data_IF_351727639191
#
_entry.id   IF_351727639191
#
_cell.length_a   1.000
_cell.length_b   1.000
_cell.length_c   1.000
_cell.angle_alpha   90.00
_cell.angle_beta   90.00
_cell.angle_gamma   90.00
#
_symmetry.space_group_name_H-M   'P 1'
#
loop_
_entity.id
_entity.type
_entity.pdbx_description
1 polymer ?
#
# COMPACT_ATOMS: atom_id res chain seq x y z
N UNK A 1 16.98 -10.86 9.95
CA UNK A 1 16.11 -12.09 9.96
C UNK A 1 14.87 -11.81 8.93
N UNK A 2 14.82 -12.11 8.04
CA UNK A 2 13.16 -11.76 6.57
C UNK A 2 12.39 -13.00 7.07
N UNK A 3 11.19 -12.06 7.79
CA UNK A 3 9.76 -12.92 7.90
C UNK A 3 8.43 -12.59 7.54
N UNK A 4 7.63 -13.82 6.70
CA UNK A 4 6.65 -13.51 5.61
C UNK A 4 5.57 -13.37 6.63
N UNK A 5 4.74 -12.54 6.12
CA UNK A 5 3.18 -12.48 7.44
C UNK A 5 2.13 -12.35 6.44
N UNK A 6 0.95 -12.49 7.15
CA UNK A 6 -0.59 -12.76 6.09
C UNK A 6 -0.13 -12.75 4.45
N UNK A 7 0.42 -14.04 3.95
CA UNK A 7 0.69 -14.47 2.84
C UNK A 7 -0.71 -14.67 1.91
N UNK A 8 -0.68 -14.04 1.04
CA UNK A 8 -1.81 -14.56 -0.22
C UNK A 8 -1.34 -14.86 -1.32
N UNK A 9 -2.20 -15.60 -2.32
CA UNK A 9 -1.79 -15.63 -3.78
C UNK A 9 -0.87 -14.82 -4.08
N UNK A 10 -1.06 -13.63 -4.60
CA UNK A 10 -0.25 -12.41 -5.36
C UNK A 10 0.41 -11.42 -4.37
N UNK A 11 -0.24 -11.31 -2.84
CA UNK A 11 0.66 -10.27 -2.22
C UNK A 11 0.94 -10.97 -0.76
N UNK A 12 2.23 -10.56 -0.25
CA UNK A 12 2.43 -10.61 0.99
C UNK A 12 3.09 -9.29 2.20
N UNK A 13 3.06 -9.80 3.25
CA UNK A 13 4.23 -8.77 3.97
C UNK A 13 5.70 -9.63 4.44
N UNK A 14 6.12 -8.38 4.37
CA UNK A 14 7.96 -9.30 4.82
C UNK A 14 8.34 -8.19 5.49
N UNK A 15 8.42 -8.76 7.05
CA UNK A 15 9.80 -7.83 7.70
C UNK A 15 10.75 -8.05 7.86
N UNK A 16 11.55 -6.85 7.54
CA UNK A 16 12.44 -7.28 6.94
C UNK A 16 13.82 -6.06 7.76
N UNK A 17 14.50 -6.29 9.18
CA UNK A 17 15.22 -5.84 9.68
C UNK A 17 14.55 -4.54 9.98
N UNK A 18 13.43 -4.69 10.82
CA UNK A 18 12.46 -3.54 11.54
C UNK A 18 11.70 -2.65 10.42
N UNK A 19 11.42 -3.15 9.00
CA UNK A 19 10.97 -2.04 8.28
C UNK A 19 9.61 -3.64 7.65
N UNK A 20 8.26 -3.02 7.44
CA UNK A 20 7.73 -4.04 7.44
C UNK A 20 7.18 -3.46 5.24
N UNK A 21 7.50 -4.47 5.09
CA UNK A 21 7.35 -4.11 3.12
C UNK A 21 5.92 -4.94 2.76
N UNK A 22 5.18 -4.23 1.84
CA UNK A 22 3.85 -4.90 1.27
C UNK A 22 4.21 -5.35 -0.26
N UNK A 23 4.15 -6.20 -0.09
CA UNK A 23 4.88 -7.00 -1.35
C UNK A 23 3.30 -7.46 -2.30
N UNK A 24 3.61 -7.13 -3.73
CA UNK A 24 2.41 -7.63 -4.49
C UNK A 24 3.12 -7.71 -5.94
N UNK A 25 2.40 -8.99 -6.68
CA UNK A 25 2.39 -9.41 -8.10
C UNK A 25 1.75 -8.86 -8.45
N UNK A 26 1.55 -7.36 -8.86
CA UNK A 26 0.55 -6.73 -9.79
C UNK A 26 -0.19 -7.37 -11.41
N UNK A 27 1.07 -7.73 -12.07
CA UNK A 27 0.60 -8.38 -13.46
C UNK A 27 1.33 -9.11 -13.21
N UNK A 28 3.41 -9.40 -13.38
CA UNK A 28 4.07 -10.47 -13.37
C UNK A 28 5.00 -10.63 -12.06
N UNK A 29 5.82 -9.44 -12.35
CA UNK A 29 7.04 -8.96 -11.31
C UNK A 29 6.37 -8.76 -9.43
N UNK A 30 7.42 -9.68 -8.79
CA UNK A 30 7.10 -9.22 -7.31
C UNK A 30 7.80 -8.03 -6.91
N UNK A 31 6.81 -6.90 -6.56
CA UNK A 31 6.80 -5.48 -5.98
C UNK A 31 7.00 -5.25 -4.63
N UNK A 32 7.76 -4.35 -4.52
CA UNK A 32 7.22 -3.67 -2.82
C UNK A 32 6.01 -2.22 -3.44
N UNK A 33 5.10 -2.07 -2.67
CA UNK A 33 4.13 -1.37 -3.38
C UNK A 33 4.02 -0.05 -2.13
N UNK A 34 4.35 -0.32 -0.82
CA UNK A 34 4.42 -0.02 0.38
C UNK A 34 5.36 -0.26 1.50
N UNK A 35 6.02 0.36 1.86
CA UNK A 35 7.07 0.25 3.09
C UNK A 35 6.94 1.22 4.58
N UNK A 36 6.48 0.27 5.50
CA UNK A 36 6.24 1.67 6.99
C UNK A 36 6.87 0.90 8.07
N UNK A 37 7.39 1.58 8.67
CA UNK A 37 7.72 1.39 9.58
C UNK A 37 7.68 2.16 11.30
N UNK A 38 7.41 1.59 12.25
CA UNK A 38 6.75 2.11 13.94
C UNK A 38 7.50 3.71 14.26
N UNK A 39 7.21 4.55 14.68
CA UNK A 39 7.71 5.47 15.51
C UNK A 39 8.26 5.03 16.66
N UNK A 40 9.56 5.43 17.23
CA UNK A 40 10.49 4.96 18.22
C UNK A 40 9.92 5.54 19.28
N UNK A 41 9.49 7.04 19.63
CA UNK A 41 8.96 7.53 20.48
C UNK A 41 7.48 7.52 20.52
N UNK A 42 6.40 7.18 19.16
CA UNK A 42 5.41 6.99 19.74
C UNK A 42 5.39 5.69 18.56
N UNK A 43 4.82 4.54 20.05
CA UNK A 43 3.92 2.87 19.38
C UNK A 43 2.39 3.28 18.57
N UNK A 44 1.87 4.09 18.23
CA UNK A 44 0.80 4.32 17.70
C UNK A 44 0.72 5.02 16.38
N UNK A 45 2.18 5.37 15.77
CA UNK A 45 2.84 6.51 15.02
C UNK A 45 3.38 5.75 14.05
N UNK A 46 3.10 5.45 12.76
CA UNK A 46 3.37 4.55 11.93
C UNK A 46 3.96 5.46 10.44
N UNK A 47 5.06 5.33 9.90
CA UNK A 47 5.70 6.44 8.93
C UNK A 47 5.76 5.71 8.02
N UNK A 48 5.48 6.08 6.75
CA UNK A 48 5.36 5.07 5.56
C UNK A 48 5.93 5.75 4.25
N UNK A 49 5.87 4.85 3.30
CA UNK A 49 6.64 5.80 1.55
C UNK A 49 5.69 4.49 1.10
N UNK A 50 5.05 5.22 -0.07
CA UNK A 50 5.08 4.23 -1.31
C UNK A 50 4.82 4.38 -2.89
N UNK A 51 5.14 3.61 -3.36
CA UNK A 51 5.35 4.07 -4.79
C UNK A 51 4.12 4.14 -5.60
N UNK A 52 3.39 3.06 -5.29
CA UNK A 52 2.32 3.37 -5.71
C UNK A 52 0.96 4.37 -5.27
N UNK A 53 1.74 4.77 -4.10
CA UNK A 53 0.29 5.79 -3.71
C UNK A 53 0.89 7.27 -4.03
N UNK A 54 2.32 7.35 -4.70
CA UNK A 54 2.98 8.43 -4.84
C UNK A 54 3.16 9.00 -3.20
N UNK A 55 3.87 8.37 -2.62
CA UNK A 55 4.10 8.92 -1.26
C UNK A 55 5.61 8.63 -1.02
N UNK A 56 6.21 9.76 -0.79
CA UNK A 56 7.47 9.85 -0.54
C UNK A 56 7.85 9.74 0.97
N UNK A 57 7.09 10.57 2.06
CA UNK A 57 6.92 10.34 3.32
C UNK A 57 5.57 10.80 3.74
N UNK A 58 4.45 9.92 4.28
CA UNK A 58 3.79 10.35 5.72
C UNK A 58 3.90 9.55 6.69
N UNK A 59 2.43 9.52 7.46
CA UNK A 59 2.05 9.24 8.53
C UNK A 59 0.85 8.61 8.80
N UNK A 60 0.62 7.49 9.21
CA UNK A 60 -0.51 6.89 9.53
C UNK A 60 -0.75 6.70 10.94
N UNK A 61 -1.68 6.54 11.70
CA UNK A 61 -2.03 6.15 13.24
C UNK A 61 -3.06 4.63 13.31
N UNK A 62 -2.04 4.11 14.54
CA UNK A 62 -3.23 2.96 14.10
C UNK A 62 -2.23 2.21 15.64
N UNK A 63 -3.59 1.31 16.44
CA UNK A 63 -3.42 1.04 17.43
C UNK A 63 -2.17 -0.07 17.64
N UNK A 64 -1.76 -1.17 16.79
CA UNK A 64 -1.15 -1.58 16.40
C UNK A 64 -0.98 -1.90 15.18
N UNK A 65 0.46 -2.78 15.14
CA UNK A 65 0.84 -2.92 13.43
C UNK A 65 0.09 -3.75 12.61
N UNK A 66 -0.66 -4.42 13.49
CA UNK A 66 -1.83 -5.32 12.81
C UNK A 66 -2.69 -4.68 11.98
N UNK A 67 -3.14 -3.20 12.48
CA UNK A 67 -4.49 -2.58 12.57
C UNK A 67 -3.50 -1.70 11.51
N UNK A 68 -2.67 -1.27 11.64
CA UNK A 68 -1.75 -0.45 10.49
C UNK A 68 -1.66 -1.10 9.23
N UNK A 69 -1.10 -2.82 9.06
CA UNK A 69 -1.20 -3.31 7.81
C UNK A 69 -2.46 -3.14 6.88
N UNK A 70 -4.04 -3.46 7.90
CA UNK A 70 -4.93 -3.64 7.44
C UNK A 70 -5.31 -2.29 6.96
N UNK A 71 -5.01 -0.76 7.80
CA UNK A 71 -5.50 0.70 7.06
C UNK A 71 -4.39 0.65 5.81
N UNK A 72 -3.51 -0.10 6.05
CA UNK A 72 -2.71 0.77 4.67
C UNK A 72 -2.95 -0.50 2.78
N UNK A 73 -3.66 -1.45 3.61
CA UNK A 73 -4.57 -2.32 2.53
C UNK A 73 -5.61 -1.82 2.32
N UNK A 74 -6.40 -1.40 3.05
CA UNK A 74 -7.65 -0.45 2.71
C UNK A 74 -7.52 0.66 1.83
N UNK A 75 -6.45 1.88 2.13
CA UNK A 75 -5.94 2.14 1.44
C UNK A 75 -5.27 2.01 -0.19
N UNK A 76 -4.77 0.82 0.09
CA UNK A 76 -4.91 0.79 -1.12
C UNK A 76 -5.41 0.47 -2.58
N UNK A 77 -6.63 -0.19 -1.48
CA UNK A 77 -7.76 -0.99 -2.69
C UNK A 77 -8.21 0.87 -2.72
N UNK A 78 -8.50 1.17 -1.84
CA UNK A 78 -9.29 2.88 -2.58
C UNK A 78 -8.64 3.38 -3.32
N UNK A 79 -7.39 3.77 -2.91
CA UNK A 79 -6.34 4.04 -4.32
C UNK A 79 -6.38 3.26 -5.65
N UNK A 80 -6.49 1.97 -6.00
CA UNK A 80 -6.52 1.49 -7.22
C UNK A 80 -8.48 2.04 -7.55
N UNK A 81 -9.16 1.52 -6.90
CA UNK A 81 -10.51 2.34 -7.26
C UNK A 81 -10.99 3.65 -7.74
N UNK A 82 -9.90 4.49 -7.21
CA UNK A 82 -9.94 6.33 -7.86
C UNK A 82 -9.52 6.36 -8.78
N UNK A 83 -8.35 5.18 -9.16
CA UNK A 83 -7.65 4.74 -10.52
C UNK A 83 -8.37 4.18 -11.84
N UNK A 84 -9.39 3.65 -11.62
CA UNK A 84 -10.63 2.60 -12.27
C UNK A 84 -11.44 3.57 -12.51
N UNK A 85 -12.02 4.40 -11.44
CA UNK A 85 -12.84 5.26 -11.92
C UNK A 85 -12.32 6.80 -12.90
N UNK A 86 -11.11 7.26 -12.43
CA UNK A 86 -10.36 8.11 -13.43
C UNK A 86 -9.96 7.78 -14.73
N UNK A 87 -9.89 6.43 -15.01
CA UNK A 87 -9.80 5.83 -16.04
C UNK A 87 -11.46 5.44 -16.99
N UNK A 88 -11.80 5.31 -16.59
CA UNK A 88 -13.32 4.98 -17.00
C UNK A 88 -13.80 6.05 -17.46
N UNK A 89 -13.80 7.75 -16.77
CA UNK A 89 -14.43 8.83 -16.99
C UNK A 89 -13.54 9.46 -18.20
N UNK A 90 -11.74 9.19 -17.75
CA UNK A 90 -11.00 9.89 -19.17
C UNK A 90 -11.91 9.52 -21.03
N UNK A 91 -11.71 7.66 -20.70
CA UNK A 91 -12.55 6.40 -21.72
C UNK A 91 -13.86 7.04 -22.10
N UNK A 92 -14.63 7.65 -21.25
CA UNK A 92 -16.05 8.01 -21.36
C UNK A 92 -15.81 9.28 -22.67
N UNK A 93 -14.83 10.22 -21.98
CA UNK A 93 -14.65 11.59 -22.35
C UNK A 93 -14.35 11.38 -23.68
N UNK A 94 -13.15 10.35 -24.34
CA UNK A 94 -12.86 10.45 -25.64
C UNK A 94 -13.76 9.50 -26.45
N UNK A 95 -14.81 8.95 -26.45
CA UNK A 95 -15.60 8.06 -27.06
C UNK A 95 -16.38 8.97 -27.24
N UNK A 96 -16.63 10.72 -26.54
CA UNK A 96 -17.73 11.14 -26.90
C UNK A 96 -17.70 12.13 -28.54
N UNK A 97 -19.16 12.05 -29.15
CA UNK A 97 -19.41 12.49 -30.49
C UNK A 97 -20.16 13.72 -30.54
N UNK A 98 -19.71 14.37 -30.96
CA UNK A 98 -20.87 15.82 -30.93
C UNK A 98 -21.81 15.82 -31.53
#
# INVERSE_FOLDING_TARGET
MSNKIRVYENRYWLLNDDVYELHFTQFYDDEIILKFIQDKEDSENYIYVSDLLNVEHDEEFAKSIEDAMKQFEDVIVDHIKEKIDYYDEMLAKFLEKK
#
